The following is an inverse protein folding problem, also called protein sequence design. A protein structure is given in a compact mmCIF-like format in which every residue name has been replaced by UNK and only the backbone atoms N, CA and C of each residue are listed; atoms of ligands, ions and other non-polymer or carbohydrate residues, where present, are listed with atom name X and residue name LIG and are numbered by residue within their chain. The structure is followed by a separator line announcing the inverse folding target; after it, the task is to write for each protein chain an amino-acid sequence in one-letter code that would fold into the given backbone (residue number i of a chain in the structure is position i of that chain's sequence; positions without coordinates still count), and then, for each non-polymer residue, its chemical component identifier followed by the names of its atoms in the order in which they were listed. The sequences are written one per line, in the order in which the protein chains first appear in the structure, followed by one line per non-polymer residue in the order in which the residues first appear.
data_IF_137476174629
#
_entry.id   IF_137476174629
#
_cell.length_a   1.000
_cell.length_b   1.000
_cell.length_c   1.000
_cell.angle_alpha   90.00
_cell.angle_beta   90.00
_cell.angle_gamma   90.00
#
_symmetry.space_group_name_H-M   'P 1'
#
loop_
_entity.id
_entity.type
_entity.pdbx_description
1 polymer ?
#
# COMPACT_ATOMS: atom_id res chain seq x y z
N UNK A 1 62.19 -9.09 -40.97
CA UNK A 1 61.06 -9.64 -40.12
C UNK A 1 60.30 -9.94 -41.12
N UNK A 2 59.33 -10.87 -41.12
CA UNK A 2 58.64 -11.75 -42.27
C UNK A 2 57.24 -11.13 -42.10
N UNK A 3 56.79 -10.50 -43.76
CA UNK A 3 55.44 -10.15 -43.88
C UNK A 3 54.09 -11.02 -43.24
N UNK A 4 54.73 -12.46 -43.94
CA UNK A 4 53.72 -13.98 -43.41
C UNK A 4 53.16 -13.62 -42.20
N UNK A 5 54.29 -13.56 -41.33
CA UNK A 5 53.86 -13.46 -39.70
C UNK A 5 52.83 -12.52 -39.55
N UNK A 6 52.96 -11.62 -40.25
CA UNK A 6 52.24 -10.35 -39.94
C UNK A 6 50.79 -10.52 -40.27
N UNK A 7 50.64 -10.79 -41.83
CA UNK A 7 49.56 -11.35 -42.10
C UNK A 7 48.41 -12.40 -41.29
N UNK A 8 49.64 -13.62 -41.04
CA UNK A 8 48.32 -14.86 -40.52
C UNK A 8 48.08 -13.98 -38.51
N UNK A 9 48.77 -13.09 -38.04
CA UNK A 9 48.23 -12.34 -36.60
C UNK A 9 47.18 -11.32 -37.41
N UNK A 10 46.73 -10.36 -38.12
CA UNK A 10 45.75 -9.94 -38.57
C UNK A 10 44.82 -10.60 -39.06
N UNK A 11 44.92 -11.48 -39.74
CA UNK A 11 43.79 -12.68 -40.02
C UNK A 11 43.48 -13.15 -38.26
N UNK A 12 44.15 -13.63 -37.62
CA UNK A 12 43.51 -14.21 -36.28
C UNK A 12 42.79 -12.94 -35.57
N UNK A 13 43.28 -11.90 -35.76
CA UNK A 13 42.89 -10.70 -35.00
C UNK A 13 41.55 -10.09 -35.27
N UNK A 14 41.01 -10.36 -36.74
CA UNK A 14 40.03 -10.02 -37.71
C UNK A 14 39.00 -11.05 -37.33
N UNK A 15 39.41 -12.55 -37.30
CA UNK A 15 38.80 -13.86 -36.70
C UNK A 15 38.05 -13.81 -35.48
N UNK A 16 39.27 -13.35 -34.80
CA UNK A 16 38.44 -12.50 -32.88
C UNK A 16 37.58 -11.90 -32.85
N UNK A 17 37.95 -10.94 -34.11
CA UNK A 17 36.74 -9.52 -33.65
C UNK A 17 35.21 -10.13 -34.20
N UNK A 18 35.57 -10.64 -35.30
CA UNK A 18 34.01 -11.04 -36.01
C UNK A 18 33.34 -12.32 -35.15
N UNK A 19 34.02 -13.19 -34.26
CA UNK A 19 33.57 -13.87 -33.11
C UNK A 19 32.70 -13.14 -32.62
N UNK A 20 33.12 -12.24 -31.73
CA UNK A 20 33.15 -11.17 -30.75
C UNK A 20 31.68 -10.30 -31.37
N UNK A 21 31.82 -10.06 -32.33
CA UNK A 21 31.07 -8.77 -33.05
C UNK A 21 29.72 -9.93 -33.37
N UNK A 22 29.39 -11.70 -33.44
CA UNK A 22 28.62 -12.50 -33.76
C UNK A 22 28.08 -12.25 -32.89
N UNK A 23 28.60 -12.85 -31.71
CA UNK A 23 28.48 -12.83 -30.18
C UNK A 23 27.25 -12.25 -29.35
N UNK A 24 28.12 -10.85 -30.00
CA UNK A 24 27.54 -9.35 -29.55
C UNK A 24 26.30 -9.25 -30.41
N UNK A 25 26.13 -9.58 -31.58
CA UNK A 25 24.86 -9.57 -32.42
C UNK A 25 23.62 -10.70 -32.14
N UNK A 26 24.46 -11.74 -31.64
CA UNK A 26 23.41 -13.06 -30.94
C UNK A 26 22.53 -12.59 -30.00
N UNK A 27 24.14 -11.61 -28.97
CA UNK A 27 23.22 -11.16 -27.56
C UNK A 27 22.27 -9.56 -27.95
N UNK A 28 22.60 -9.23 -28.72
CA UNK A 28 21.52 -8.01 -29.25
C UNK A 28 20.26 -8.54 -29.81
N UNK A 29 20.00 -9.62 -30.64
CA UNK A 29 18.69 -10.05 -30.96
C UNK A 29 18.22 -11.18 -30.44
N UNK A 30 18.88 -11.68 -29.25
CA UNK A 30 18.30 -11.96 -28.10
C UNK A 30 17.78 -10.76 -27.42
N UNK A 31 18.64 -9.94 -26.96
CA UNK A 31 17.99 -8.94 -26.42
C UNK A 31 16.62 -7.92 -27.29
N UNK A 32 16.72 -8.06 -28.25
CA UNK A 32 15.45 -7.25 -29.29
C UNK A 32 14.80 -7.95 -29.12
N UNK A 33 14.72 -9.66 -29.13
CA UNK A 33 14.02 -10.45 -29.02
C UNK A 33 13.03 -10.80 -27.74
N UNK A 34 13.79 -10.28 -26.83
CA UNK A 34 12.91 -10.02 -25.28
C UNK A 34 12.38 -9.02 -25.06
N UNK A 35 12.60 -7.48 -26.08
CA UNK A 35 12.31 -6.10 -26.19
C UNK A 35 10.67 -6.33 -26.82
N UNK A 36 11.00 -7.28 -28.17
CA UNK A 36 9.48 -7.33 -28.69
C UNK A 36 8.08 -7.88 -28.24
N UNK A 37 8.63 -8.41 -27.21
CA UNK A 37 7.31 -9.04 -26.30
C UNK A 37 7.09 -7.93 -25.62
N UNK A 38 6.65 -7.05 -25.62
CA UNK A 38 6.08 -5.95 -25.16
C UNK A 38 4.68 -5.49 -25.98
N UNK A 39 4.24 -6.34 -26.23
CA UNK A 39 2.81 -5.93 -26.50
C UNK A 39 1.36 -6.75 -26.21
N UNK A 40 1.94 -6.03 -24.45
CA UNK A 40 0.98 -6.66 -23.24
C UNK A 40 0.90 -5.46 -22.49
N UNK A 41 -0.28 -4.74 -22.67
CA UNK A 41 -0.36 -3.97 -21.30
C UNK A 41 -0.89 -4.89 -20.38
N UNK A 42 -0.30 -5.95 -19.73
CA UNK A 42 -0.63 -5.97 -18.89
C UNK A 42 -0.50 -5.56 -17.54
N UNK A 43 -1.38 -4.63 -17.20
CA UNK A 43 -1.72 -4.02 -16.25
C UNK A 43 -1.61 -5.64 -15.48
N UNK A 44 -0.57 -5.95 -14.75
CA UNK A 44 -1.09 -6.89 -13.49
C UNK A 44 -2.25 -6.50 -13.17
N UNK A 45 -3.48 -6.84 -13.75
CA UNK A 45 -5.13 -6.83 -13.38
C UNK A 45 -4.80 -8.25 -12.17
N UNK A 46 -4.71 -6.92 -10.91
CA UNK A 46 -4.09 -7.38 -9.51
C UNK A 46 -5.69 -8.14 -9.61
N UNK A 47 -5.86 -9.47 -9.53
CA UNK A 47 -6.79 -10.62 -10.32
C UNK A 47 -7.63 -10.25 -8.28
N UNK A 48 -8.83 -9.99 -8.01
CA UNK A 48 -9.19 -9.71 -6.68
C UNK A 48 -9.17 -10.65 -6.57
N UNK A 49 -8.32 -11.24 -5.61
CA UNK A 49 -8.77 -11.98 -4.53
C UNK A 49 -9.87 -12.40 -3.13
N UNK A 50 -10.74 -13.53 -3.25
CA UNK A 50 -11.35 -13.18 -2.18
C UNK A 50 -11.27 -12.13 -0.56
N UNK A 51 -9.92 -12.09 -0.57
CA UNK A 51 -8.93 -11.21 0.26
C UNK A 51 -8.96 -10.08 -0.03
N UNK A 52 -9.25 -9.54 -0.93
CA UNK A 52 -8.99 -7.81 -1.09
C UNK A 52 -9.91 -7.23 -1.42
N UNK A 53 -11.21 -7.98 -1.27
CA UNK A 53 -12.59 -7.13 -1.47
C UNK A 53 -13.11 -6.41 -0.03
N UNK A 54 -13.03 -5.44 0.02
CA UNK A 54 -13.11 -4.38 1.11
C UNK A 54 -14.79 -4.12 0.92
N UNK A 55 -15.11 -4.22 2.48
CA UNK A 55 -16.81 -4.04 2.27
C UNK A 55 -17.17 -2.68 2.32
N UNK A 56 -17.99 -2.35 1.23
CA UNK A 56 -18.18 -1.22 1.34
C UNK A 56 -19.03 -0.42 2.75
N UNK A 57 -18.94 0.92 2.72
CA UNK A 57 -19.74 1.49 3.72
C UNK A 57 -21.15 1.74 4.11
N UNK A 58 -21.41 1.55 5.64
CA UNK A 58 -22.87 1.82 5.82
C UNK A 58 -23.65 2.74 5.38
N UNK A 59 -24.84 2.70 4.72
CA UNK A 59 -25.77 3.59 4.52
C UNK A 59 -26.43 3.94 5.01
N UNK A 60 -26.73 3.40 6.26
CA UNK A 60 -27.63 3.59 7.40
C UNK A 60 -27.20 4.05 8.22
N UNK A 61 -28.05 4.93 8.78
CA UNK A 61 -27.12 5.94 9.32
C UNK A 61 -26.80 5.34 10.97
N UNK A 62 -25.95 5.45 11.65
CA UNK A 62 -25.33 4.73 12.77
C UNK A 62 -26.17 5.38 13.98
N UNK A 63 -26.99 4.60 14.89
CA UNK A 63 -27.42 4.56 16.32
C UNK A 63 -26.70 5.28 17.27
N UNK A 64 -26.93 6.03 17.71
CA UNK A 64 -26.35 6.81 19.35
C UNK A 64 -26.28 6.13 20.50
N UNK A 65 -25.18 5.37 21.32
CA UNK A 65 -25.24 4.82 22.06
C UNK A 65 -24.34 5.37 23.35
N UNK A 66 -24.89 5.17 24.68
CA UNK A 66 -24.36 5.97 25.86
C UNK A 66 -22.56 5.34 25.88
N UNK A 67 -21.62 5.95 26.24
CA UNK A 67 -20.20 4.85 26.39
C UNK A 67 -20.24 4.62 27.28
N UNK A 68 -21.06 4.73 28.81
CA UNK A 68 -20.34 4.35 29.90
C UNK A 68 -21.41 2.97 30.15
N UNK A 69 -22.96 3.02 29.83
CA UNK A 69 -23.84 2.29 30.28
C UNK A 69 -24.56 1.45 28.96
N UNK A 70 -24.43 1.76 27.73
CA UNK A 70 -24.99 1.35 26.07
C UNK A 70 -26.51 1.54 26.10
N UNK A 71 -26.80 2.20 26.75
CA UNK A 71 -28.51 2.80 26.59
C UNK A 71 -28.27 3.36 25.02
N UNK A 72 -29.21 3.42 24.78
CA UNK A 72 -29.51 4.87 23.67
C UNK A 72 -29.56 6.32 23.77
N UNK A 73 -28.06 6.75 23.32
CA UNK A 73 -27.64 8.21 24.38
C UNK A 73 -28.48 9.38 23.55
N UNK A 74 -29.17 10.36 23.54
CA UNK A 74 -29.98 11.57 22.97
C UNK A 74 -29.21 12.33 23.12
N UNK A 75 -27.90 12.55 24.05
CA UNK A 75 -27.40 13.66 23.96
C UNK A 75 -25.47 13.41 23.91
N UNK A 76 -24.69 14.63 23.95
CA UNK A 76 -23.20 14.41 23.65
C UNK A 76 -22.94 16.00 24.58
N UNK A 77 -21.83 15.16 25.36
CA UNK A 77 -21.35 16.51 26.12
C UNK A 77 -20.62 17.57 25.64
N UNK A 78 -20.26 18.64 25.40
CA UNK A 78 -19.18 19.15 24.02
C UNK A 78 -17.98 19.59 24.94
N UNK A 79 -17.76 19.48 26.09
CA UNK A 79 -16.36 19.25 26.84
C UNK A 79 -15.57 18.05 26.45
N UNK A 80 -15.67 17.27 26.73
CA UNK A 80 -15.60 15.41 26.54
C UNK A 80 -16.08 14.87 25.33
N UNK A 81 -16.66 15.61 24.40
CA UNK A 81 -17.58 14.04 23.53
C UNK A 81 -18.26 13.06 23.29
N UNK A 82 -18.66 12.85 24.83
CA UNK A 82 -18.94 11.61 25.66
C UNK A 82 -20.55 11.58 25.12
N UNK A 83 -21.07 10.18 25.03
CA UNK A 83 -22.44 10.84 24.65
C UNK A 83 -23.33 9.79 25.85
N UNK A 84 -24.31 10.39 26.24
CA UNK A 84 -25.06 9.98 28.04
C UNK A 84 -26.87 10.18 27.45
N UNK A 85 -27.34 9.12 28.16
CA UNK A 85 -28.51 8.79 28.37
C UNK A 85 -29.32 10.08 29.30
N UNK A 86 -29.10 9.68 30.79
CA UNK A 86 -29.44 10.82 31.93
C UNK A 86 -28.83 11.40 32.25
N UNK A 87 -29.59 12.02 33.26
CA UNK A 87 -28.77 13.37 34.38
C UNK A 87 -27.69 12.41 35.30
N UNK A 88 -28.36 11.37 35.43
CA UNK A 88 -27.31 10.57 36.68
C UNK A 88 -25.49 10.24 35.88
N UNK A 89 -25.81 9.66 34.42
CA UNK A 89 -25.19 9.66 34.09
C UNK A 89 -24.10 10.68 33.17
N UNK A 90 -24.71 11.87 33.14
CA UNK A 90 -23.92 13.68 33.22
C UNK A 90 -23.22 13.86 34.31
N UNK A 91 -23.67 13.18 35.59
CA UNK A 91 -23.19 13.73 36.72
C UNK A 91 -21.57 13.09 36.79
N UNK A 92 -21.28 11.43 36.57
CA UNK A 92 -20.92 10.93 36.57
C UNK A 92 -19.97 10.97 35.81
N UNK A 93 -20.07 11.36 33.94
CA UNK A 93 -19.25 12.32 32.78
C UNK A 93 -18.53 13.16 33.77
N UNK A 94 -19.15 14.33 33.96
CA UNK A 94 -18.84 15.32 34.63
C UNK A 94 -17.76 15.32 36.06
N UNK A 95 -17.50 13.93 36.79
CA UNK A 95 -16.59 13.83 37.68
C UNK A 95 -15.54 12.63 37.17
N UNK A 96 -15.69 12.65 35.80
CA UNK A 96 -14.53 11.73 35.16
C UNK A 96 -12.97 12.31 35.10
N UNK A 97 -12.00 11.48 35.14
CA UNK A 97 -10.96 12.22 34.82
C UNK A 97 -11.04 12.34 33.18
N UNK A 98 -9.56 14.01 32.91
CA UNK A 98 -10.07 13.76 31.12
C UNK A 98 -9.03 12.45 30.80
N UNK A 99 -8.19 11.51 31.42
CA UNK A 99 -7.60 10.43 30.88
C UNK A 99 -8.83 9.52 30.35
N UNK A 100 -9.86 8.83 31.60
CA UNK A 100 -10.99 7.94 31.47
C UNK A 100 -11.79 8.39 30.50
N UNK A 101 -12.24 10.10 30.39
CA UNK A 101 -13.05 10.70 29.11
C UNK A 101 -12.27 9.77 27.59
N UNK A 102 -10.87 9.92 27.55
CA UNK A 102 -9.96 10.07 26.24
C UNK A 102 -10.03 7.91 26.03
N UNK A 103 -10.08 7.60 27.55
CA UNK A 103 -10.04 5.73 26.71
C UNK A 103 -11.58 5.56 26.49
N UNK A 104 -12.39 5.69 27.17
CA UNK A 104 -13.82 5.75 26.48
C UNK A 104 -13.94 6.23 25.06
N UNK A 105 -13.78 7.46 24.77
CA UNK A 105 -13.51 7.61 23.07
C UNK A 105 -12.95 6.69 22.30
N UNK A 106 -11.86 6.52 22.61
CA UNK A 106 -10.83 4.87 22.55
C UNK A 106 -11.36 3.86 22.03
N UNK A 107 -11.98 3.55 23.00
CA UNK A 107 -12.92 2.10 23.17
C UNK A 107 -13.90 2.54 21.97
N UNK A 108 -14.70 3.55 22.04
CA UNK A 108 -15.45 3.90 20.66
C UNK A 108 -14.65 4.15 19.09
N UNK A 109 -13.49 4.11 19.21
CA UNK A 109 -12.76 4.42 17.97
C UNK A 109 -12.72 5.54 17.73
N UNK A 110 -13.00 6.60 18.72
CA UNK A 110 -12.46 7.93 18.24
C UNK A 110 -11.03 8.56 18.94
N UNK A 111 -9.98 8.14 18.39
CA UNK A 111 -8.78 8.51 18.70
C UNK A 111 -8.62 10.04 18.33
N UNK A 112 -7.48 11.08 19.16
CA UNK A 112 -8.08 12.20 18.74
C UNK A 112 -6.19 12.41 18.63
N UNK A 113 -5.55 11.42 17.42
CA UNK A 113 -3.98 11.18 17.62
C UNK A 113 -4.00 12.10 16.08
N UNK A 114 -3.74 13.43 15.80
CA UNK A 114 -3.26 14.68 14.75
C UNK A 114 -2.19 13.77 14.79
N UNK A 115 -1.69 13.50 13.23
CA UNK A 115 -0.65 12.77 12.92
C UNK A 115 0.31 13.88 12.07
#
# INVERSE_FOLDING_TARGET
MNRRAKNLKSVLSQERERERAEREKRRQEKLEGTAMDVDGDEADEEIPSYTSIEAPPSLMPPKHYCDITGLEAPYTDPATGLRYHDKSVYDVVKALSTSSAKEYLAARGVSSIVK
#
